data_IF_793235932645
#
_entry.id   IF_793235932645
#
_cell.length_a   1.000
_cell.length_b   1.000
_cell.length_c   1.000
_cell.angle_alpha   90.00
_cell.angle_beta   90.00
_cell.angle_gamma   90.00
#
_symmetry.space_group_name_H-M   'P 1'
#
loop_
_entity.id
_entity.type
_entity.pdbx_description
1 polymer ?
#
# COMPACT_ATOMS: atom_id res chain seq x y z
N UNK A 1 -13.03 14.20 -31.21
CA UNK A 1 -12.27 15.17 -29.85
C UNK A 1 -11.85 16.71 -30.29
N UNK A 2 -11.56 17.33 -29.51
CA UNK A 2 -11.27 19.34 -28.90
C UNK A 2 -10.05 19.18 -29.79
N UNK A 3 -9.00 18.17 -29.44
CA UNK A 3 -7.80 18.45 -30.06
C UNK A 3 -7.13 18.91 -28.05
N UNK A 4 -7.76 19.35 -27.34
CA UNK A 4 -7.24 19.79 -26.38
C UNK A 4 -7.14 18.54 -25.06
N UNK A 5 -6.66 19.00 -24.17
CA UNK A 5 -6.39 17.72 -22.84
C UNK A 5 -7.48 17.52 -22.25
N UNK A 6 -7.55 16.64 -21.51
CA UNK A 6 -8.94 16.42 -20.80
C UNK A 6 -8.77 16.50 -19.32
N UNK A 7 -7.69 16.93 -19.01
CA UNK A 7 -6.96 17.37 -17.99
C UNK A 7 -6.65 18.93 -17.80
N UNK A 8 -7.84 19.56 -17.43
CA UNK A 8 -7.82 21.34 -17.22
C UNK A 8 -6.39 21.95 -16.38
N UNK A 9 -5.54 20.99 -15.43
CA UNK A 9 -4.28 21.91 -15.01
C UNK A 9 -2.98 21.31 -16.02
N UNK A 10 -3.51 20.69 -17.13
CA UNK A 10 -2.38 20.01 -17.97
C UNK A 10 -1.78 18.97 -17.81
N UNK A 11 -1.33 19.10 -16.42
CA UNK A 11 -0.81 17.87 -15.69
C UNK A 11 -1.60 17.39 -14.44
N UNK A 12 -1.78 16.12 -14.28
CA UNK A 12 -2.41 15.39 -13.21
C UNK A 12 -1.48 14.58 -12.53
N UNK A 13 -1.79 14.28 -11.23
CA UNK A 13 -1.83 13.18 -10.25
C UNK A 13 -1.97 12.07 -10.65
N UNK A 14 -0.77 10.94 -10.93
CA UNK A 14 -0.83 9.43 -11.04
C UNK A 14 -1.12 8.91 -9.88
N UNK A 15 -2.28 8.24 -9.89
CA UNK A 15 -2.74 7.38 -8.44
C UNK A 15 -2.91 5.69 -9.06
N UNK A 16 -3.24 5.32 -7.78
CA UNK A 16 -4.03 3.68 -7.98
C UNK A 16 -2.63 2.36 -8.22
N UNK A 17 -3.32 1.72 -8.72
CA UNK A 17 -2.22 0.40 -8.58
C UNK A 17 -0.81 0.42 -9.58
N UNK A 18 -0.80 1.95 -10.52
CA UNK A 18 -0.07 2.08 -11.15
C UNK A 18 1.26 2.69 -11.14
N UNK A 19 1.05 3.27 -9.60
CA UNK A 19 2.56 3.57 -8.25
C UNK A 19 3.07 2.67 -7.40
N UNK A 20 2.16 1.69 -6.98
CA UNK A 20 2.78 0.63 -6.18
C UNK A 20 3.95 0.14 -6.21
N UNK A 21 4.64 0.10 -7.10
CA UNK A 21 5.99 -0.26 -7.05
C UNK A 21 7.01 0.86 -6.83
N UNK A 22 6.59 2.27 -6.74
CA UNK A 22 7.15 3.37 -6.53
C UNK A 22 6.95 4.06 -5.27
N UNK A 23 5.61 3.61 -4.46
CA UNK A 23 5.33 3.08 -3.51
C UNK A 23 6.44 2.48 -1.81
N UNK A 24 6.12 1.09 -2.68
CA UNK A 24 6.82 0.16 -1.77
C UNK A 24 8.33 0.70 -1.90
N UNK A 25 9.06 1.03 -2.87
CA UNK A 25 10.28 1.55 -2.97
C UNK A 25 10.62 2.73 -1.91
N UNK A 26 9.81 3.59 -2.15
CA UNK A 26 9.77 4.51 -1.17
C UNK A 26 9.86 4.62 0.48
N UNK A 27 9.16 3.26 0.75
CA UNK A 27 8.64 3.29 2.31
C UNK A 27 9.68 2.32 2.56
N UNK A 28 10.42 1.45 1.54
CA UNK A 28 11.34 0.74 2.01
C UNK A 28 12.87 1.84 2.26
N UNK A 29 13.18 2.67 1.15
CA UNK A 29 14.00 3.57 1.78
C UNK A 29 14.18 4.51 2.60
N UNK A 30 13.24 4.78 3.36
CA UNK A 30 12.44 5.34 4.29
C UNK A 30 12.47 4.49 5.75
N UNK A 31 12.33 3.47 5.32
CA UNK A 31 12.05 2.37 6.79
C UNK A 31 13.87 2.65 7.35
N UNK A 32 14.65 2.86 6.17
CA UNK A 32 15.95 2.16 6.31
C UNK A 32 16.55 3.38 6.98
N UNK A 33 16.58 4.38 6.67
CA UNK A 33 16.80 5.87 6.96
C UNK A 33 16.18 6.23 8.28
N UNK A 34 14.80 6.60 8.59
CA UNK A 34 14.18 6.73 9.88
C UNK A 34 14.15 5.67 10.78
N UNK A 35 13.53 6.29 12.33
CA UNK A 35 13.13 5.46 13.27
C UNK A 35 11.79 5.90 13.84
N UNK A 36 11.37 6.75 13.16
CA UNK A 36 9.94 6.76 13.44
C UNK A 36 8.86 5.73 12.46
N UNK A 37 7.34 5.69 13.15
CA UNK A 37 7.01 4.99 12.27
C UNK A 37 6.42 5.56 10.60
N UNK A 38 5.88 4.52 9.88
CA UNK A 38 5.88 4.82 8.29
C UNK A 38 4.15 4.63 8.65
N UNK A 39 3.44 6.20 7.38
CA UNK A 39 1.96 5.20 7.22
C UNK A 39 2.74 5.32 5.62
N UNK A 40 2.16 4.24 4.78
CA UNK A 40 2.37 3.53 3.43
C UNK A 40 1.46 4.15 3.22
N UNK A 41 1.23 4.75 1.80
CA UNK A 41 0.13 5.11 0.70
C UNK A 41 0.78 4.58 -1.41
N UNK A 42 0.10 4.54 -1.52
CA UNK A 42 -0.24 4.16 -3.16
C UNK A 42 0.26 2.53 -3.73
N UNK A 43 -1.13 2.83 -4.90
CA UNK A 43 -1.93 1.81 -5.11
C UNK A 43 -2.20 0.52 -4.56
N UNK A 44 -2.79 0.68 -3.11
CA UNK A 44 -2.83 -0.62 -2.44
C UNK A 44 -4.75 -0.98 -3.28
N UNK A 45 -5.17 -2.20 -3.02
CA UNK A 45 -6.41 -2.88 -3.23
C UNK A 45 -6.39 -3.94 -2.62
N UNK A 46 -6.12 -4.17 -2.32
CA UNK A 46 -6.16 -5.69 -1.43
C UNK A 46 -5.48 -5.98 -0.34
N UNK A 47 -5.29 -7.25 0.64
CA UNK A 47 -4.56 -7.43 1.29
C UNK A 47 -3.55 -7.83 1.40
N UNK A 48 -2.75 -8.51 0.57
CA UNK A 48 -1.79 -8.55 -0.09
C UNK A 48 -0.78 -7.29 -0.31
N UNK A 49 -1.43 -6.57 -0.94
CA UNK A 49 -0.43 -5.03 -1.28
C UNK A 49 -0.19 -4.69 0.32
N UNK A 50 -1.65 -4.81 1.20
CA UNK A 50 -1.31 -4.51 2.81
C UNK A 50 0.27 -5.20 2.81
N UNK A 51 -0.10 -6.10 3.07
CA UNK A 51 1.27 -7.26 3.90
C UNK A 51 2.30 -6.71 2.65
N UNK A 52 2.18 -6.36 1.69
CA UNK A 52 3.76 -5.88 1.10
C UNK A 52 4.35 -4.57 1.43
N UNK A 53 3.46 -3.93 1.59
CA UNK A 53 3.78 -2.25 2.61
C UNK A 53 4.49 -2.55 3.83
N UNK A 54 3.86 -3.59 5.08
CA UNK A 54 4.00 -3.74 6.02
C UNK A 54 5.34 -4.32 5.63
N UNK A 55 5.72 -5.61 5.14
CA UNK A 55 6.92 -5.95 4.64
C UNK A 55 8.42 -5.23 4.75
N UNK A 56 7.89 -4.16 3.66
CA UNK A 56 8.34 -3.11 3.13
C UNK A 56 8.69 -2.09 4.68
N UNK A 57 8.35 -2.18 5.42
CA UNK A 57 8.73 -1.03 6.62
C UNK A 57 7.57 0.11 7.45
N UNK A 58 6.05 -0.21 6.60
CA UNK A 58 5.09 0.68 6.86
C UNK A 58 4.55 -0.27 8.37
N UNK A 59 4.12 0.97 9.23
CA UNK A 59 3.26 0.63 10.58
C UNK A 59 1.86 0.18 9.75
N UNK A 60 1.30 1.59 9.33
CA UNK A 60 0.05 1.23 8.73
C UNK A 60 -0.13 1.40 7.69
N UNK A 61 -1.40 1.27 6.83
CA UNK A 61 -1.17 1.89 5.11
C UNK A 61 -2.40 2.73 5.05
N UNK A 62 -2.70 3.30 4.13
CA UNK A 62 -3.89 4.58 3.39
C UNK A 62 -4.42 3.61 2.21
N UNK A 63 -5.44 3.68 2.10
CA UNK A 63 -6.24 3.25 0.78
C UNK A 63 -7.23 4.43 0.26
N UNK A 64 -6.62 5.04 -0.49
CA UNK A 64 -7.26 5.84 -1.78
C UNK A 64 -8.26 5.49 -2.60
N UNK A 65 -7.27 5.74 -3.90
CA UNK A 65 -8.11 5.64 -5.56
C UNK A 65 -8.15 4.28 -5.34
N UNK A 66 -8.25 3.17 -4.98
CA UNK A 66 -9.61 1.72 -4.43
C UNK A 66 -10.92 2.40 -4.13
N UNK A 67 -11.20 3.38 -2.96
CA UNK A 67 -12.28 3.37 -2.59
C UNK A 67 -13.68 3.52 -3.87
N UNK A 68 -12.57 5.26 -4.48
CA UNK A 68 -13.41 5.30 -5.62
C UNK A 68 -14.14 3.88 -7.13
N UNK A 69 -13.78 2.62 -6.76
CA UNK A 69 -14.30 2.05 -7.41
C UNK A 69 -14.79 0.78 -6.22
N UNK A 70 -14.44 0.75 -4.81
CA UNK A 70 -15.33 0.12 -3.66
C UNK A 70 -15.63 0.64 -2.79
N UNK A 71 -16.34 0.89 -2.05
CA UNK A 71 -16.42 1.57 -1.15
C UNK A 71 -16.41 1.31 0.29
N UNK A 72 -16.42 -0.11 -0.11
CA UNK A 72 -16.24 -1.50 1.29
C UNK A 72 -15.14 -2.68 1.15
N UNK A 73 -14.19 -0.99 0.49
CA UNK A 73 -12.77 -1.95 0.15
C UNK A 73 -12.07 -2.27 1.33
N UNK A 74 -12.45 -1.49 2.42
CA UNK A 74 -11.65 -1.24 3.72
C UNK A 74 -11.84 -2.39 4.46
N UNK A 75 -13.42 -2.59 4.62
CA UNK A 75 -13.99 -3.75 5.42
C UNK A 75 -13.23 -5.49 4.55
N UNK A 76 -13.21 -5.33 3.34
CA UNK A 76 -12.79 -6.70 2.42
C UNK A 76 -11.55 -6.76 2.86
N UNK A 77 -10.73 -5.67 2.57
CA UNK A 77 -9.19 -5.83 2.95
C UNK A 77 -8.52 -6.30 4.78
N UNK A 78 -9.83 -5.91 5.68
CA UNK A 78 -9.34 -5.98 7.04
C UNK A 78 -10.16 -7.79 7.37
N UNK A 79 -11.14 -8.16 6.54
CA UNK A 79 -11.53 -9.45 7.01
C UNK A 79 -10.25 -10.84 6.08
N UNK A 80 -9.55 -10.18 4.67
CA UNK A 80 -8.92 -11.06 4.66
C UNK A 80 -7.23 -10.84 5.12
N UNK A 81 -7.25 -10.12 5.35
CA UNK A 81 -5.49 -9.68 6.22
C UNK A 81 -6.11 -10.52 7.73
N UNK A 82 -7.19 -10.42 8.31
CA UNK A 82 -7.85 -11.53 9.48
C UNK A 82 -7.30 -13.19 9.02
N UNK A 83 -7.86 -13.17 8.12
CA UNK A 83 -8.12 -14.68 7.44
C UNK A 83 -6.58 -14.65 7.38
N UNK A 84 -5.78 -14.12 6.86
CA UNK A 84 -4.31 -14.05 6.76
C UNK A 84 -3.56 -14.60 7.79
N UNK A 85 -3.86 -13.84 8.81
CA UNK A 85 -3.18 -14.37 10.58
C UNK A 85 -3.72 -15.39 10.81
N UNK A 86 -4.44 -15.80 10.86
CA UNK A 86 -5.41 -17.28 11.18
C UNK A 86 -4.11 -18.17 10.85
N UNK A 87 -4.25 -18.15 9.06
CA UNK A 87 -3.27 -19.33 8.23
C UNK A 87 -2.01 -19.08 8.44
N UNK A 88 -1.78 -17.70 8.67
CA UNK A 88 0.08 -17.81 9.52
C UNK A 88 0.26 -18.12 10.66
N UNK A 89 -1.02 -17.97 11.75
CA UNK A 89 -0.71 -18.38 13.22
C UNK A 89 0.28 -16.81 13.63
N UNK A 90 -0.12 -16.05 13.43
CA UNK A 90 0.29 -14.73 13.71
C UNK A 90 -0.71 -14.08 14.25
N UNK A 91 -0.43 -13.82 16.14
CA UNK A 91 -1.14 -12.83 16.26
C UNK A 91 -1.43 -11.25 15.57
N UNK A 92 -0.76 -10.78 15.01
CA UNK A 92 -0.19 -9.34 14.56
C UNK A 92 0.66 -9.44 13.62
N UNK A 93 0.21 -8.12 12.99
CA UNK A 93 0.98 -8.26 11.53
C UNK A 93 2.24 -7.13 11.31
N UNK A 94 2.64 -6.70 13.13
CA UNK A 94 3.86 -6.02 13.71
C UNK A 94 4.82 -6.67 13.72
N UNK A 95 4.79 -8.34 13.82
CA UNK A 95 6.03 -9.16 13.35
C UNK A 95 5.80 -8.72 12.12
N UNK A 96 5.50 -8.77 10.92
CA UNK A 96 6.42 -8.34 10.00
C UNK A 96 6.98 -7.29 9.04
N UNK A 97 6.77 -6.01 10.21
CA UNK A 97 7.28 -4.79 9.77
C UNK A 97 8.72 -4.98 9.10
N UNK A 98 9.28 -4.64 7.86
CA UNK A 98 10.30 -4.35 7.79
C UNK A 98 11.10 -5.96 7.78
N UNK A 99 9.92 -6.82 7.60
CA UNK A 99 10.63 -7.94 7.41
C UNK A 99 10.93 -8.72 5.77
N UNK A 100 10.81 -7.94 4.95
CA UNK A 100 10.95 -8.14 3.78
C UNK A 100 12.28 -8.82 3.79
N UNK A 101 12.72 -9.62 2.35
CA UNK A 101 13.73 -10.42 1.94
C UNK A 101 14.14 -9.97 0.82
N UNK A 102 15.27 -9.74 0.46
CA UNK A 102 16.00 -8.75 -0.40
C UNK A 102 16.53 -9.72 -1.32
N UNK A 103 16.92 -9.84 -2.96
CA UNK A 103 18.03 -10.56 -3.52
C UNK A 103 19.25 -9.60 -3.21
N UNK A 104 20.33 -10.94 -3.25
CA UNK A 104 21.74 -9.91 -3.21
C UNK A 104 22.54 -9.92 -4.30
#
# INVERSE_FOLDING_TARGET
KTGKSNIYTTYGGLSGPAIKPVGLACVYKVYHTVKIPIIGIGGIVNSSDVIEYILAGSSAVQVGTANYRDPGIAEKILNDLNSYLDVQSLDSIESLIGSVKTYD
#
